data_IF_892443018433
#
_entry.id   IF_892443018433
#
_cell.length_a   1.000
_cell.length_b   1.000
_cell.length_c   1.000
_cell.angle_alpha   90.00
_cell.angle_beta   90.00
_cell.angle_gamma   90.00
#
_symmetry.space_group_name_H-M   'P 1'
#
loop_
_entity.id
_entity.type
_entity.pdbx_description
1 polymer ?
#
# COMPACT_ATOMS: atom_id res chain seq x y z
N UNK A 1 14.66 27.56 1.68
CA UNK A 1 13.97 26.81 1.58
C UNK A 1 14.41 25.83 0.57
N UNK A 2 15.19 24.47 1.23
CA UNK A 2 15.35 23.87 0.62
C UNK A 2 15.20 22.07 0.72
N UNK A 3 14.08 21.30 0.60
CA UNK A 3 13.52 20.52 0.75
C UNK A 3 14.75 19.08 1.53
N UNK A 4 14.80 19.12 2.57
CA UNK A 4 15.79 18.43 3.86
C UNK A 4 14.92 17.17 3.63
N UNK A 5 14.44 16.39 3.26
CA UNK A 5 13.88 15.25 3.32
C UNK A 5 14.62 14.11 3.18
N UNK A 6 15.61 13.89 4.83
CA UNK A 6 16.68 12.87 4.49
C UNK A 6 16.21 11.62 3.87
N UNK A 7 17.31 10.58 3.72
CA UNK A 7 17.26 9.18 2.84
C UNK A 7 16.75 8.61 4.09
N UNK A 8 15.14 7.67 3.58
CA UNK A 8 15.21 6.56 4.38
C UNK A 8 16.07 5.55 3.29
N UNK A 9 16.86 5.58 3.64
CA UNK A 9 18.03 4.26 3.29
C UNK A 9 17.83 3.05 4.31
N UNK A 10 16.93 2.42 4.11
CA UNK A 10 16.51 1.20 5.17
C UNK A 10 15.74 0.05 4.22
N UNK A 11 16.19 -0.72 3.33
CA UNK A 11 16.00 -1.99 3.02
C UNK A 11 15.34 -1.92 1.53
N UNK A 12 15.85 -1.76 0.22
CA UNK A 12 15.25 -2.17 -0.86
C UNK A 12 14.03 -1.56 -1.37
N UNK A 13 13.83 -0.73 -1.68
CA UNK A 13 13.07 -0.44 -3.01
C UNK A 13 11.97 -0.44 -2.96
N UNK A 14 10.95 -0.59 -1.30
CA UNK A 14 9.98 -0.85 -1.16
C UNK A 14 9.21 0.11 -0.69
N UNK A 15 7.66 0.43 -0.53
CA UNK A 15 7.02 1.62 0.07
C UNK A 15 6.09 0.89 0.07
N UNK A 16 5.42 1.42 2.03
CA UNK A 16 4.24 0.80 2.03
C UNK A 16 3.06 1.63 2.15
N UNK A 17 2.08 1.37 1.51
CA UNK A 17 0.65 2.04 1.46
C UNK A 17 -0.19 1.63 2.13
N UNK A 18 -0.80 2.20 2.85
CA UNK A 18 -2.04 2.51 3.94
C UNK A 18 -3.47 2.17 2.44
N UNK A 19 -4.44 1.39 3.24
CA UNK A 19 -5.69 1.10 2.49
C UNK A 19 -6.44 1.28 3.60
N UNK A 20 -7.88 2.01 3.81
CA UNK A 20 -8.62 1.96 4.39
C UNK A 20 -9.96 1.28 4.54
N UNK A 21 -9.21 -0.06 4.28
CA UNK A 21 -9.87 -1.31 4.03
C UNK A 21 -9.54 -2.10 4.97
N UNK A 22 -10.10 -3.11 5.82
CA UNK A 22 -9.03 -4.17 7.27
C UNK A 22 -9.95 -5.03 7.22
N UNK A 23 -10.10 -6.13 8.46
CA UNK A 23 -10.66 -7.33 8.74
C UNK A 23 -12.00 -7.30 8.68
N UNK A 24 -12.41 -6.12 9.43
CA UNK A 24 -13.81 -5.28 9.48
C UNK A 24 -14.62 -5.74 8.21
N UNK A 25 -14.17 -5.20 7.27
CA UNK A 25 -14.92 -5.06 6.11
C UNK A 25 -14.35 -6.38 5.22
N UNK A 26 -14.42 -7.45 5.88
CA UNK A 26 -13.72 -8.87 5.47
C UNK A 26 -12.55 -9.09 4.17
N UNK A 27 -11.98 -7.90 4.27
CA UNK A 27 -10.60 -7.90 3.37
C UNK A 27 -9.48 -8.66 4.17
N UNK A 28 -9.36 -9.85 2.59
CA UNK A 28 -7.97 -10.70 3.16
C UNK A 28 -6.58 -9.97 2.13
N UNK A 29 -5.63 -10.54 2.34
CA UNK A 29 -3.97 -10.72 2.18
C UNK A 29 -4.69 -11.28 0.34
N UNK A 30 -5.27 -11.98 0.08
CA UNK A 30 -5.65 -12.35 -1.49
C UNK A 30 -6.42 -11.49 -2.08
N UNK A 31 -7.15 -10.71 -1.57
CA UNK A 31 -8.43 -9.82 -2.02
C UNK A 31 -7.28 -8.19 -2.41
N UNK A 32 -6.50 -7.76 -1.47
CA UNK A 32 -5.31 -7.07 -1.97
C UNK A 32 -4.32 -7.14 -2.52
N UNK A 33 -4.01 -8.60 -2.91
CA UNK A 33 -3.34 -8.78 -3.71
C UNK A 33 -3.56 -8.78 -5.41
N UNK A 34 -4.64 -9.48 -5.58
CA UNK A 34 -5.70 -9.46 -6.36
C UNK A 34 -5.97 -7.84 -6.95
N UNK A 35 -6.32 -7.29 -6.15
CA UNK A 35 -6.85 -5.47 -6.70
C UNK A 35 -5.38 -4.97 -6.93
N UNK A 36 -4.56 -5.32 -6.62
CA UNK A 36 -3.02 -4.61 -6.60
C UNK A 36 -2.43 -4.88 -8.17
N UNK A 37 -2.74 -6.21 -8.35
CA UNK A 37 -2.40 -7.04 -9.37
C UNK A 37 -3.05 -6.93 -10.78
N UNK A 38 -4.79 -6.99 -10.56
CA UNK A 38 -5.52 -6.63 -11.71
C UNK A 38 -5.52 -5.01 -12.10
N UNK A 39 -4.74 -3.98 -11.35
CA UNK A 39 -5.14 -2.34 -11.53
C UNK A 39 -3.84 -2.47 -12.19
N UNK A 40 -2.90 -2.87 -11.65
CA UNK A 40 -1.41 -2.33 -11.86
C UNK A 40 -0.82 -3.96 -12.83
N UNK A 41 0.97 -3.44 -13.22
CA UNK A 41 1.41 -4.20 -13.74
C UNK A 41 2.18 -4.86 -12.80
N UNK A 42 2.07 -5.08 -11.37
CA UNK A 42 2.88 -5.79 -10.51
C UNK A 42 2.13 -7.03 -10.14
N UNK A 43 2.81 -8.29 -10.07
CA UNK A 43 2.26 -9.77 -9.15
C UNK A 43 2.47 -9.56 -7.66
N UNK A 44 2.00 -10.89 -7.64
CA UNK A 44 1.89 -10.88 -6.34
C UNK A 44 3.10 -11.50 -5.65
N UNK A 45 4.19 -11.40 -6.47
CA UNK A 45 5.62 -11.52 -6.09
C UNK A 45 6.46 -10.38 -5.62
N UNK A 46 5.62 -9.42 -6.57
CA UNK A 46 6.80 -7.78 -6.45
C UNK A 46 5.74 -7.27 -5.10
N UNK A 47 4.47 -7.65 -4.51
CA UNK A 47 3.84 -7.28 -3.34
C UNK A 47 4.66 -7.86 -2.02
N UNK A 48 5.07 -7.17 -1.42
CA UNK A 48 5.76 -7.13 -0.52
C UNK A 48 4.89 -7.69 0.83
N UNK A 49 5.11 -7.17 2.29
CA UNK A 49 4.78 -7.25 3.47
C UNK A 49 3.27 -6.96 3.36
N UNK A 50 2.07 -7.77 3.82
CA UNK A 50 0.79 -7.21 3.62
C UNK A 50 0.21 -7.51 5.32
N UNK A 51 0.03 -6.14 6.10
CA UNK A 51 -0.30 -6.38 7.60
C UNK A 51 -2.27 -5.69 7.16
N UNK A 52 -3.07 -6.58 7.48
CA UNK A 52 -4.28 -6.08 7.99
C UNK A 52 -4.98 -5.84 8.98
N UNK A 53 -5.31 -4.95 9.90
CA UNK A 53 -6.10 -4.70 10.88
C UNK A 53 -7.28 -4.12 10.72
N UNK A 54 -8.39 -4.19 11.97
CA UNK A 54 -9.64 -4.44 12.06
C UNK A 54 -10.12 -2.98 11.06
N UNK A 55 -9.50 -1.99 11.17
CA UNK A 55 -10.20 -0.70 10.33
C UNK A 55 -9.52 -0.76 8.69
N UNK A 56 -8.33 -1.00 8.86
CA UNK A 56 -7.11 -0.87 8.05
C UNK A 56 -6.29 -1.71 7.59
N UNK A 57 -5.44 -1.65 5.95
CA UNK A 57 -4.74 -2.66 6.29
C UNK A 57 -3.51 -1.80 5.22
N UNK A 58 -2.20 -2.22 5.78
CA UNK A 58 -0.58 -1.70 5.03
C UNK A 58 -0.52 -3.01 4.01
N UNK A 59 0.31 -2.09 2.63
CA UNK A 59 0.72 -3.43 2.08
C UNK A 59 1.94 -2.50 1.31
N UNK A 60 3.06 -3.53 1.39
CA UNK A 60 4.28 -3.19 0.60
C UNK A 60 4.32 -3.08 -0.95
N UNK A 61 4.91 -2.44 -1.50
CA UNK A 61 5.13 -2.19 -2.99
C UNK A 61 6.31 -1.55 -3.58
N UNK A 62 6.71 -1.80 -4.42
CA UNK A 62 8.04 -0.82 -5.13
C UNK A 62 7.88 0.10 -4.99
N UNK A 63 8.83 0.79 -4.73
CA UNK A 63 8.88 2.27 -4.63
C UNK A 63 8.30 2.97 -5.87
N UNK A 64 8.94 2.33 -7.34
CA UNK A 64 8.72 2.38 -8.60
C UNK A 64 7.38 2.59 -9.40
N UNK A 65 6.37 1.61 -8.70
CA UNK A 65 5.18 1.31 -8.76
C UNK A 65 4.17 2.20 -7.56
N UNK A 66 4.35 2.78 -6.50
CA UNK A 66 3.92 3.52 -5.58
C UNK A 66 2.89 4.37 -6.19
N UNK A 67 3.31 5.19 -7.33
CA UNK A 67 2.44 6.14 -8.01
C UNK A 67 1.39 5.32 -9.01
N UNK A 68 2.02 4.52 -9.52
CA UNK A 68 0.65 3.64 -10.34
C UNK A 68 -0.30 2.70 -9.51
N UNK A 69 -0.03 2.69 -8.83
CA UNK A 69 -0.98 1.83 -7.36
C UNK A 69 -1.91 2.69 -7.00
N UNK A 70 -1.00 3.97 -6.46
CA UNK A 70 -2.11 5.48 -5.85
C UNK A 70 -3.07 5.81 -6.52
N UNK A 71 -2.99 5.97 -8.20
CA UNK A 71 -3.49 6.15 -8.86
C UNK A 71 -4.66 5.37 -9.90
N UNK A 72 -4.22 4.23 -9.40
CA UNK A 72 -5.11 2.63 -10.22
C UNK A 72 -6.08 2.77 -8.54
N UNK A 73 -5.74 2.32 -7.52
CA UNK A 73 -6.53 1.95 -6.60
C UNK A 73 -7.63 3.18 -6.01
N UNK A 74 -7.22 4.60 -6.22
CA UNK A 74 -7.78 5.58 -6.09
C UNK A 74 -9.54 5.37 -6.80
N UNK A 75 -9.65 5.21 -8.16
CA UNK A 75 -10.74 4.58 -8.96
C UNK A 75 -11.40 3.34 -8.89
N UNK A 76 -10.44 2.39 -7.84
CA UNK A 76 -10.94 0.68 -7.72
C UNK A 76 -12.09 0.86 -6.16
N UNK A 77 -13.03 -0.20 -6.31
CA UNK A 77 -13.80 0.08 -4.94
C UNK A 77 -12.79 -1.47 -4.97
N UNK A 78 -12.71 -2.09 -3.75
CA UNK A 78 -12.78 -2.76 -2.77
C UNK A 78 -13.29 -3.34 -2.09
N UNK A 79 -14.04 -5.16 -2.97
CA UNK A 79 -15.46 -5.38 -2.05
C UNK A 79 -16.58 -4.58 -2.21
N UNK A 80 -16.64 -3.76 -3.33
CA UNK A 80 -17.75 -2.64 -3.91
C UNK A 80 -17.81 -1.59 -2.98
N UNK A 81 -16.78 -1.16 -2.00
CA UNK A 81 -16.42 -0.23 -1.43
C UNK A 81 -15.31 1.00 -1.62
N UNK A 82 -15.47 2.04 -1.54
CA UNK A 82 -14.10 3.07 -2.45
C UNK A 82 -13.27 3.09 -1.19
N UNK A 83 -12.10 2.92 -1.48
CA UNK A 83 -10.82 2.81 -0.33
C UNK A 83 -9.94 4.27 -0.46
N UNK A 84 -9.92 4.54 0.46
CA UNK A 84 -9.05 5.67 0.57
C UNK A 84 -7.26 5.12 0.63
N UNK A 85 -6.96 5.08 -0.48
CA UNK A 85 -5.58 4.44 -0.45
C UNK A 85 -4.19 5.92 0.04
N UNK A 86 -3.02 5.85 0.56
CA UNK A 86 -2.18 6.66 0.32
C UNK A 86 -0.79 6.09 0.95
N UNK A 87 0.42 6.59 0.93
CA UNK A 87 1.49 6.86 0.59
C UNK A 87 1.37 6.70 2.61
N UNK A 88 1.67 5.19 3.21
CA UNK A 88 2.13 5.14 5.02
C UNK A 88 3.47 5.90 5.18
N UNK A 89 2.71 7.16 6.00
CA UNK A 89 4.08 7.89 6.20
C UNK A 89 4.30 7.13 7.77
N UNK A 90 5.11 6.14 7.85
CA UNK A 90 5.37 5.32 9.21
C UNK A 90 6.71 6.23 9.05
N UNK A 91 7.21 7.19 9.18
CA UNK A 91 7.89 7.47 10.17
C UNK A 91 7.97 6.88 11.78
N UNK A 92 8.42 5.55 11.31
CA UNK A 92 8.32 4.32 12.63
C UNK A 92 10.13 5.20 13.95
N UNK A 93 9.25 6.09 14.24
CA UNK A 93 10.76 6.24 15.40
C UNK A 93 11.51 4.68 15.68
N UNK A 94 12.35 4.92 15.56
CA UNK A 94 13.10 3.80 15.83
C UNK A 94 13.51 4.02 17.40
N UNK A 95 12.95 3.54 17.95
CA UNK A 95 13.66 2.59 19.56
C UNK A 95 14.80 2.69 19.00
#
# INVERSE_FOLDING_TARGET
SKKGSRRSEGSAGMTRLYFGAGRATGIRPKDLVGAIANETKLSGKDIGSIEIQDRFSLVEVPESAVDEVLWAMKRTTLKGKKTKVRRERFDSPSE
#
